data_IF_100271760928
#
_entry.id   IF_100271760928
#
_cell.length_a   1.000
_cell.length_b   1.000
_cell.length_c   1.000
_cell.angle_alpha   90.00
_cell.angle_beta   90.00
_cell.angle_gamma   90.00
#
_symmetry.space_group_name_H-M   'P 1'
#
loop_
_entity.id
_entity.type
_entity.pdbx_description
1 polymer ?
#
# COMPACT_ATOMS: atom_id res chain seq x y z
N UNK A 1 25.30 -6.27 13.11
CA UNK A 1 25.55 -5.40 12.30
C UNK A 1 25.82 -5.11 11.20
N UNK A 2 24.65 -4.93 10.01
CA UNK A 2 25.17 -4.81 8.77
C UNK A 2 25.46 -3.35 8.93
N UNK A 3 27.12 -3.48 8.15
CA UNK A 3 27.42 -1.72 8.21
C UNK A 3 27.01 -0.62 7.75
N UNK A 4 26.58 0.86 8.23
CA UNK A 4 25.90 1.23 6.96
C UNK A 4 26.22 1.69 5.17
N UNK A 5 27.88 0.80 5.36
CA UNK A 5 28.65 0.64 4.12
C UNK A 5 27.93 -0.26 3.40
N UNK A 6 27.66 -0.93 3.60
CA UNK A 6 26.68 -2.14 2.85
C UNK A 6 25.39 -2.10 2.64
N UNK A 7 24.49 -0.61 2.62
CA UNK A 7 23.36 -0.15 1.99
C UNK A 7 23.70 0.31 1.24
N UNK A 8 22.77 0.00 -0.11
CA UNK A 8 22.36 0.37 -1.40
C UNK A 8 22.09 2.21 -1.15
N UNK A 9 22.83 2.86 -2.15
CA UNK A 9 22.61 4.66 -1.85
C UNK A 9 22.05 4.88 -3.09
N UNK A 10 20.65 5.90 -2.63
CA UNK A 10 20.55 6.63 -4.48
C UNK A 10 20.50 7.49 -3.94
N UNK A 11 20.76 8.82 -5.02
CA UNK A 11 20.95 9.79 -5.19
C UNK A 11 19.58 10.56 -5.89
N UNK A 12 18.49 11.49 -4.96
CA UNK A 12 17.45 11.49 -5.52
C UNK A 12 16.98 13.09 -5.30
N UNK A 13 16.92 13.38 -7.15
CA UNK A 13 16.85 14.87 -7.28
C UNK A 13 15.14 15.13 -6.93
N UNK A 14 14.82 16.16 -5.69
CA UNK A 14 13.65 16.42 -5.43
C UNK A 14 12.89 18.01 -6.01
N UNK A 15 12.13 17.61 -6.49
CA UNK A 15 11.63 19.19 -6.98
C UNK A 15 11.07 20.19 -5.99
N UNK A 16 11.41 21.34 -6.06
CA UNK A 16 11.11 22.45 -5.18
C UNK A 16 10.21 22.17 -4.14
N UNK A 17 10.05 22.66 -2.74
CA UNK A 17 9.45 22.29 -1.79
C UNK A 17 8.90 21.28 -1.44
N UNK A 18 9.49 19.96 -2.08
CA UNK A 18 9.54 18.60 -1.50
C UNK A 18 10.56 18.29 0.21
N UNK A 19 11.40 18.59 -0.39
CA UNK A 19 13.09 18.43 0.74
C UNK A 19 11.96 19.36 1.92
N UNK A 20 11.64 20.13 2.11
CA UNK A 20 11.30 21.29 3.63
C UNK A 20 10.49 20.31 3.68
N UNK A 21 8.93 19.85 2.89
CA UNK A 21 8.10 19.25 3.64
C UNK A 21 8.45 17.87 4.06
N UNK A 22 9.59 16.95 3.35
CA UNK A 22 10.24 15.67 4.14
C UNK A 22 10.04 16.05 5.41
N UNK A 23 11.49 16.60 5.40
CA UNK A 23 11.90 17.32 6.64
C UNK A 23 10.93 17.85 7.74
N UNK A 24 10.36 18.66 7.62
CA UNK A 24 8.38 18.93 8.63
C UNK A 24 8.00 17.63 9.18
N UNK A 25 7.68 16.68 7.90
CA UNK A 25 7.36 15.74 8.41
C UNK A 25 7.90 14.65 9.29
N UNK A 26 8.90 14.50 9.02
CA UNK A 26 10.31 13.63 9.38
C UNK A 26 10.54 13.78 11.30
N UNK A 27 10.23 14.85 10.99
CA UNK A 27 10.69 15.69 12.54
C UNK A 27 9.46 15.76 13.29
N UNK A 28 8.20 16.19 13.23
CA UNK A 28 6.75 15.56 13.14
C UNK A 28 6.71 14.26 14.22
N UNK A 29 7.24 13.39 13.54
CA UNK A 29 7.67 11.93 13.61
C UNK A 29 9.03 11.15 14.22
N UNK A 30 9.73 11.85 14.70
CA UNK A 30 10.62 11.81 15.43
C UNK A 30 11.43 11.00 15.09
N UNK A 31 11.56 11.04 13.60
CA UNK A 31 12.64 10.55 12.79
C UNK A 31 13.87 11.93 11.75
N UNK A 32 14.94 10.53 11.41
CA UNK A 32 15.57 11.41 10.28
C UNK A 32 14.84 11.66 8.83
N UNK A 33 15.56 12.23 7.84
CA UNK A 33 14.28 12.52 6.81
C UNK A 33 14.91 11.16 5.64
N UNK A 34 15.78 10.49 5.92
CA UNK A 34 15.95 8.86 5.25
C UNK A 34 15.19 8.06 5.72
N UNK A 35 15.29 8.03 7.19
CA UNK A 35 14.16 6.88 8.09
C UNK A 35 12.37 7.39 7.34
N UNK A 36 12.23 8.33 7.19
CA UNK A 36 11.02 8.96 6.94
C UNK A 36 10.91 8.24 5.26
N UNK A 37 11.22 8.59 4.09
CA UNK A 37 11.59 8.19 2.84
C UNK A 37 11.25 6.65 2.94
N UNK A 38 12.09 5.98 3.90
CA UNK A 38 12.33 4.55 4.13
C UNK A 38 11.06 4.62 4.40
N UNK A 39 10.32 4.70 5.46
CA UNK A 39 9.22 4.16 5.76
C UNK A 39 7.76 4.29 5.18
N UNK A 40 7.87 6.15 4.02
CA UNK A 40 7.15 6.09 3.17
C UNK A 40 7.05 5.12 1.91
N UNK A 41 8.06 4.50 1.38
CA UNK A 41 8.41 3.83 0.37
C UNK A 41 7.49 2.54 0.59
N UNK A 42 7.97 2.08 2.09
CA UNK A 42 7.48 0.52 2.40
C UNK A 42 6.17 0.38 2.57
N UNK A 43 5.36 1.86 3.22
CA UNK A 43 4.03 2.11 3.15
C UNK A 43 3.62 1.89 1.93
N UNK A 44 4.01 2.48 0.79
CA UNK A 44 3.22 2.36 -0.26
C UNK A 44 3.15 0.78 -0.91
N UNK A 45 4.56 0.17 -0.98
CA UNK A 45 4.42 -1.47 -1.41
C UNK A 45 3.65 -1.91 -0.73
N UNK A 46 3.44 -1.91 0.44
CA UNK A 46 2.62 -2.68 1.57
C UNK A 46 0.49 -2.31 1.54
N UNK A 47 0.67 -1.18 0.45
CA UNK A 47 -0.51 -0.28 0.03
C UNK A 47 -0.81 -0.77 -1.04
N UNK A 48 -0.25 -1.34 -2.03
CA UNK A 48 -0.29 -1.63 -3.01
C UNK A 48 -0.28 -3.48 -3.00
N UNK A 49 0.36 -3.90 -2.78
CA UNK A 49 0.11 -5.44 -2.28
C UNK A 49 -1.91 -5.70 -1.74
N UNK A 50 -1.62 -4.96 -0.52
CA UNK A 50 -3.06 -4.90 -0.05
C UNK A 50 -4.19 -4.30 -1.11
N UNK A 51 -4.00 -3.52 -1.86
CA UNK A 51 -4.99 -3.22 -3.23
C UNK A 51 -4.95 -4.48 -3.76
N UNK A 52 -4.19 -5.18 -4.24
CA UNK A 52 -4.18 -6.45 -5.57
C UNK A 52 -5.12 -7.43 -4.75
N UNK A 53 -5.06 -7.34 -3.34
CA UNK A 53 -5.28 -8.76 -2.39
C UNK A 53 -6.82 -8.43 -2.45
N UNK A 54 -7.13 -7.10 -2.22
CA UNK A 54 -8.38 -6.01 -1.68
C UNK A 54 -9.63 -6.81 -3.68
N UNK A 55 -8.70 -6.74 -4.44
CA UNK A 55 -9.22 -6.67 -5.78
C UNK A 55 -9.67 -7.73 -6.41
N UNK A 56 -8.38 -8.75 -5.57
CA UNK A 56 -8.94 -10.46 -5.48
C UNK A 56 -10.13 -10.98 -4.86
N UNK A 57 -10.41 -10.67 -3.77
CA UNK A 57 -11.17 -11.18 -2.83
C UNK A 57 -12.50 -10.67 -3.38
N UNK A 58 -12.26 -9.56 -3.60
CA UNK A 58 -13.83 -9.05 -4.28
C UNK A 58 -14.38 -9.58 -5.37
N UNK A 59 -12.96 -9.47 -6.48
CA UNK A 59 -13.75 -10.48 -7.79
C UNK A 59 -13.87 -12.08 -7.00
N UNK A 60 -13.67 -13.05 -6.16
CA UNK A 60 -13.87 -13.92 -5.68
C UNK A 60 -15.52 -13.67 -4.93
N UNK A 61 -15.46 -12.68 -4.64
CA UNK A 61 -16.68 -12.38 -3.40
C UNK A 61 -18.37 -12.51 -4.79
N UNK A 62 -17.91 -11.63 -5.75
CA UNK A 62 -19.18 -11.18 -6.34
C UNK A 62 -19.06 -12.83 -7.34
N UNK A 63 -18.45 -13.27 -7.70
CA UNK A 63 -18.61 -15.24 -7.56
C UNK A 63 -19.35 -15.87 -7.19
N UNK A 64 -18.77 -15.58 -5.75
CA UNK A 64 -19.89 -16.52 -5.03
C UNK A 64 -20.97 -15.96 -4.39
N UNK A 65 -21.88 -14.84 -4.80
CA UNK A 65 -22.93 -13.76 -4.78
C UNK A 65 -23.18 -14.85 -6.13
N UNK A 66 -22.75 -14.42 -7.63
CA UNK A 66 -23.49 -15.05 -8.64
C UNK A 66 -24.13 -16.83 -8.61
N UNK A 67 -22.92 -17.23 -8.15
CA UNK A 67 -23.50 -18.56 -7.85
C UNK A 67 -24.64 -19.11 -6.62
N UNK A 68 -24.48 -18.54 -5.90
CA UNK A 68 -25.40 -18.55 -4.87
C UNK A 68 -26.95 -17.78 -5.14
N UNK A 69 -26.91 -16.73 -5.68
CA UNK A 69 -28.18 -16.21 -6.42
C UNK A 69 -28.88 -16.94 -7.69
N UNK A 70 -27.86 -17.86 -8.51
CA UNK A 70 -28.38 -18.98 -9.43
C UNK A 70 -29.29 -20.53 -8.58
N UNK A 71 -28.57 -20.52 -7.72
CA UNK A 71 -28.77 -21.66 -6.74
C UNK A 71 -30.50 -21.24 -6.25
N UNK A 72 -30.65 -20.04 -5.89
CA UNK A 72 -31.59 -19.38 -5.01
C UNK A 72 -32.99 -18.89 -5.74
N UNK A 73 -32.72 -19.46 -7.30
CA UNK A 73 -33.55 -19.19 -8.35
C UNK A 73 -35.03 -20.15 -7.88
N UNK A 74 -36.24 -19.13 -7.50
CA UNK A 74 -37.22 -19.62 -6.43
C UNK A 74 -38.01 -20.59 -7.29
N UNK A 75 -37.79 -21.77 -6.80
CA UNK A 75 -39.14 -22.63 -6.13
C UNK A 75 -40.32 -21.48 -5.75
N UNK A 76 -41.27 -21.33 -6.33
CA UNK A 76 -42.26 -21.10 -5.89
C UNK A 76 -42.68 -19.64 -6.52
N UNK A 77 -43.13 -19.29 -7.39
CA UNK A 77 -44.31 -18.22 -8.23
C UNK A 77 -45.45 -19.62 -8.63
N UNK A 78 -46.49 -20.21 -7.61
CA UNK A 78 -47.35 -21.12 -8.50
C UNK A 78 -48.30 -19.66 -8.73
#
# INVERSE_FOLDING_TARGET
MLDSREQDKFVIRLPEGLRPQIAATARNNQRSMNGEIIIRLQRSLIQEQLRDEQERIITVLLKQIEELESKEAPACLS
#
